data_IF_490515607526
#
_entry.id   IF_490515607526
#
_cell.length_a   1.000
_cell.length_b   1.000
_cell.length_c   1.000
_cell.angle_alpha   90.00
_cell.angle_beta   90.00
_cell.angle_gamma   90.00
#
_symmetry.space_group_name_H-M   'P 1'
#
loop_
_entity.id
_entity.type
_entity.pdbx_description
1 polymer ?
#
# COMPACT_ATOMS: atom_id res chain seq x y z
N UNK A 1 -56.19 -51.21 -47.52
CA UNK A 1 -55.16 -50.14 -48.12
C UNK A 1 -54.89 -49.03 -47.53
N UNK A 2 -56.13 -48.16 -47.54
CA UNK A 2 -55.72 -46.58 -46.89
C UNK A 2 -55.37 -46.69 -45.58
N UNK A 3 -55.75 -47.42 -44.99
CA UNK A 3 -55.84 -47.24 -43.07
C UNK A 3 -54.13 -47.48 -42.86
N UNK A 4 -53.60 -48.23 -43.69
CA UNK A 4 -51.91 -48.56 -44.15
C UNK A 4 -51.16 -46.76 -44.00
N UNK A 5 -51.85 -46.38 -45.19
CA UNK A 5 -51.26 -45.29 -45.69
C UNK A 5 -51.43 -44.37 -44.74
N UNK A 6 -52.44 -44.39 -43.94
CA UNK A 6 -52.85 -42.97 -43.01
C UNK A 6 -51.88 -43.39 -41.28
N UNK A 7 -51.51 -44.78 -41.09
CA UNK A 7 -50.99 -44.74 -40.11
C UNK A 7 -49.60 -44.81 -40.21
N UNK A 8 -48.70 -45.13 -41.84
CA UNK A 8 -47.27 -44.41 -41.91
C UNK A 8 -47.29 -43.36 -41.76
N UNK A 9 -48.16 -42.32 -42.39
CA UNK A 9 -48.32 -41.13 -42.38
C UNK A 9 -48.12 -40.50 -40.88
N UNK A 10 -48.85 -40.65 -40.55
CA UNK A 10 -48.73 -40.83 -38.83
C UNK A 10 -47.28 -40.79 -38.07
N UNK A 11 -47.04 -42.01 -38.44
CA UNK A 11 -45.98 -42.10 -37.74
C UNK A 11 -44.74 -41.45 -37.93
N UNK A 12 -44.83 -41.12 -39.47
CA UNK A 12 -43.71 -39.81 -39.92
C UNK A 12 -43.88 -38.45 -39.46
N UNK A 13 -45.15 -38.43 -38.93
CA UNK A 13 -45.77 -36.68 -38.19
C UNK A 13 -44.73 -36.68 -36.98
N UNK A 14 -44.70 -38.14 -36.82
CA UNK A 14 -44.38 -38.11 -34.98
C UNK A 14 -42.83 -38.15 -34.85
N UNK A 15 -41.95 -38.32 -35.83
CA UNK A 15 -40.65 -37.95 -35.68
C UNK A 15 -40.22 -36.60 -35.02
N UNK A 16 -40.48 -36.70 -34.20
CA UNK A 16 -39.50 -34.56 -33.61
C UNK A 16 -37.95 -34.77 -34.04
N UNK A 17 -38.20 -33.18 -34.43
CA UNK A 17 -36.78 -32.70 -34.57
C UNK A 17 -35.56 -33.20 -33.44
N UNK A 18 -34.75 -33.56 -33.66
CA UNK A 18 -33.47 -33.57 -33.01
C UNK A 18 -32.73 -32.19 -32.25
N UNK A 19 -32.95 -32.00 -31.13
CA UNK A 19 -32.17 -31.15 -30.60
C UNK A 19 -30.92 -31.52 -30.01
N UNK A 20 -30.14 -30.80 -30.28
CA UNK A 20 -28.48 -31.27 -30.34
C UNK A 20 -28.65 -30.09 -28.70
N UNK A 21 -27.85 -30.79 -27.70
CA UNK A 21 -27.64 -29.86 -26.49
C UNK A 21 -26.24 -28.93 -26.79
N UNK A 22 -26.22 -28.11 -26.79
CA UNK A 22 -25.08 -27.12 -27.08
C UNK A 22 -24.77 -26.87 -25.33
N UNK A 23 -23.51 -27.37 -25.30
CA UNK A 23 -22.98 -27.23 -23.70
C UNK A 23 -22.26 -25.74 -23.64
N UNK A 24 -23.08 -25.25 -22.56
CA UNK A 24 -22.68 -23.96 -22.15
C UNK A 24 -21.31 -23.77 -22.32
N UNK A 25 -20.87 -22.90 -23.73
CA UNK A 25 -19.30 -22.35 -23.44
C UNK A 25 -19.00 -21.99 -21.88
N UNK A 26 -17.81 -23.03 -21.69
CA UNK A 26 -16.79 -22.58 -20.39
C UNK A 26 -16.04 -21.40 -20.96
N UNK A 27 -16.39 -20.12 -19.95
CA UNK A 27 -15.86 -18.80 -20.28
C UNK A 27 -14.60 -19.55 -19.09
N UNK A 28 -13.16 -18.98 -19.45
CA UNK A 28 -12.05 -19.33 -18.16
C UNK A 28 -12.18 -18.48 -17.15
N UNK A 29 -12.35 -18.72 -16.44
CA UNK A 29 -11.82 -17.51 -15.05
C UNK A 29 -11.09 -16.55 -15.31
N UNK A 30 -11.52 -15.40 -14.86
CA UNK A 30 -10.54 -13.86 -15.30
C UNK A 30 -9.29 -14.11 -14.94
N UNK A 31 -8.32 -13.67 -15.53
CA UNK A 31 -7.15 -13.60 -15.19
C UNK A 31 -6.57 -13.10 -13.63
N UNK A 32 -6.16 -14.30 -12.81
CA UNK A 32 -6.07 -13.47 -11.79
C UNK A 32 -5.27 -12.48 -11.56
N UNK A 33 -5.48 -11.11 -11.36
CA UNK A 33 -4.24 -10.05 -10.98
C UNK A 33 -3.32 -10.22 -9.36
N UNK A 34 -2.71 -11.12 -9.79
CA UNK A 34 -1.29 -10.60 -8.37
C UNK A 34 -0.42 -9.44 -8.73
N UNK A 35 -0.89 -8.71 -7.19
CA UNK A 35 -0.26 -7.16 -7.48
C UNK A 35 0.97 -7.34 -7.23
N UNK A 36 1.64 -6.88 -8.26
CA UNK A 36 3.90 -6.93 -8.37
C UNK A 36 4.27 -6.58 -7.26
N UNK A 37 5.11 -7.32 -6.56
CA UNK A 37 5.67 -6.98 -4.94
C UNK A 37 6.21 -5.96 -4.92
N UNK A 38 5.84 -4.64 -4.18
CA UNK A 38 6.46 -3.90 -4.35
C UNK A 38 7.13 -3.79 -3.21
N UNK A 39 8.23 -3.62 -2.92
CA UNK A 39 9.46 -3.20 -1.44
C UNK A 39 8.83 -2.18 -0.57
N UNK A 40 8.72 -3.30 0.39
CA UNK A 40 8.48 -2.34 1.58
C UNK A 40 9.50 -2.87 2.92
N UNK A 41 10.10 -1.55 3.39
CA UNK A 41 10.78 -2.05 4.54
C UNK A 41 10.10 -2.03 5.62
N UNK A 42 10.74 -3.03 6.76
CA UNK A 42 10.10 -3.42 7.67
C UNK A 42 11.20 -3.97 8.33
N UNK A 43 12.21 -3.08 8.99
CA UNK A 43 13.19 -3.13 9.52
C UNK A 43 13.65 -2.51 11.06
N UNK A 44 14.55 -2.27 11.17
CA UNK A 44 15.03 -1.70 12.02
C UNK A 44 15.75 -0.07 12.00
N UNK A 45 14.80 1.03 12.49
CA UNK A 45 15.59 2.73 11.86
C UNK A 45 16.27 3.05 12.66
N UNK A 46 17.15 3.21 12.44
CA UNK A 46 18.46 4.31 13.25
C UNK A 46 19.62 5.16 12.73
N UNK A 47 19.43 6.45 13.50
CA UNK A 47 19.65 7.66 12.82
C UNK A 47 20.93 8.56 13.91
N UNK A 48 21.90 9.18 13.21
CA UNK A 48 22.45 10.35 13.85
C UNK A 48 22.12 11.65 14.23
N UNK A 49 22.00 12.57 15.03
CA UNK A 49 21.58 14.10 14.39
C UNK A 49 23.02 14.84 14.98
N UNK A 50 23.44 15.78 14.28
CA UNK A 50 23.95 16.99 14.31
C UNK A 50 23.93 18.41 14.32
N UNK A 51 23.81 19.46 15.01
CA UNK A 51 23.91 20.47 14.94
C UNK A 51 25.18 21.42 15.79
N UNK A 52 25.57 22.97 14.88
CA UNK A 52 26.52 23.69 15.28
C UNK A 52 25.56 24.93 15.81
N UNK A 53 25.52 25.28 17.12
CA UNK A 53 25.18 26.86 17.90
C UNK A 53 26.09 27.91 17.82
N UNK A 54 26.26 29.09 17.41
CA UNK A 54 27.25 29.82 17.44
C UNK A 54 26.34 31.42 17.78
N UNK A 55 26.78 32.31 19.11
CA UNK A 55 26.46 33.22 19.19
C UNK A 55 26.58 34.55 18.84
N UNK A 56 25.95 35.42 18.54
CA UNK A 56 26.09 36.39 17.27
C UNK A 56 26.26 38.01 18.10
N UNK A 57 26.61 37.93 19.67
CA UNK A 57 26.29 39.23 20.40
C UNK A 57 26.44 38.53 22.05
N UNK A 58 27.99 38.64 22.75
CA UNK A 58 27.80 38.67 23.80
C UNK A 58 27.66 39.65 24.41
N UNK A 59 26.22 38.94 25.60
CA UNK A 59 25.32 39.59 26.98
C UNK A 59 24.69 38.99 27.59
N UNK A 60 24.47 37.37 27.50
CA UNK A 60 23.63 36.54 28.49
C UNK A 60 24.51 35.31 28.80
N UNK A 61 24.77 35.38 30.44
CA UNK A 61 25.23 34.22 30.66
C UNK A 61 24.28 32.75 31.36
N UNK A 62 23.45 33.06 29.96
CA UNK A 62 22.26 32.01 30.15
C UNK A 62 21.56 31.92 28.51
N UNK A 63 22.48 30.91 27.98
CA UNK A 63 21.62 30.57 26.60
C UNK A 63 20.83 29.40 26.72
N UNK A 64 19.94 29.54 27.13
CA UNK A 64 18.66 28.35 27.11
C UNK A 64 17.63 28.79 25.49
N UNK A 65 17.62 27.70 24.67
CA UNK A 65 17.15 27.81 23.45
C UNK A 65 16.48 26.20 23.70
N UNK A 66 15.01 26.06 23.09
CA UNK A 66 13.92 25.64 23.28
C UNK A 66 14.79 24.39 21.69
N UNK A 67 14.91 23.07 22.04
CA UNK A 67 14.56 22.07 20.69
C UNK A 67 13.57 21.94 19.89
N UNK A 68 13.46 22.03 18.75
CA UNK A 68 12.04 21.83 18.31
C UNK A 68 11.41 20.28 18.08
N UNK A 69 10.53 19.66 17.99
CA UNK A 69 10.10 18.37 17.41
C UNK A 69 10.37 18.41 16.40
N UNK A 70 10.86 17.04 15.18
CA UNK A 70 11.18 15.85 15.78
C UNK A 70 12.40 16.03 16.63
N UNK A 71 13.57 16.51 16.61
CA UNK A 71 14.89 16.62 17.06
C UNK A 71 14.62 16.05 18.21
N UNK A 72 13.82 16.78 19.64
CA UNK A 72 13.28 16.06 21.00
C UNK A 72 12.30 16.23 21.17
N UNK A 73 12.05 15.56 23.04
CA UNK A 73 10.80 15.46 22.88
C UNK A 73 10.01 17.24 23.13
N UNK A 74 8.88 17.14 23.28
CA UNK A 74 8.31 18.82 23.46
C UNK A 74 8.80 19.01 24.72
N UNK A 75 9.28 20.40 25.40
CA UNK A 75 9.50 20.98 26.29
C UNK A 75 11.00 20.69 26.21
N UNK A 76 11.49 20.37 26.03
CA UNK A 76 13.52 20.03 25.67
C UNK A 76 13.77 21.06 25.82
N UNK A 77 14.75 21.43 26.50
CA UNK A 77 15.31 23.01 26.43
C UNK A 77 17.26 22.45 26.25
N UNK A 78 18.13 23.46 25.35
CA UNK A 78 19.82 23.06 25.74
C UNK A 78 20.34 24.20 26.42
N UNK A 79 21.00 24.51 27.51
CA UNK A 79 21.05 25.35 28.31
C UNK A 79 22.61 25.28 27.77
N UNK A 80 23.37 26.40 27.72
CA UNK A 80 24.97 26.82 27.84
C UNK A 80 25.50 27.73 28.81
N UNK A 81 26.73 27.35 29.86
CA UNK A 81 27.08 28.30 30.56
C UNK A 81 28.06 28.38 30.83
N UNK A 82 28.79 28.70 29.71
CA UNK A 82 29.81 29.33 29.09
C UNK A 82 30.18 30.47 28.45
N UNK A 83 30.70 31.80 28.50
CA UNK A 83 30.89 33.09 27.73
C UNK A 83 30.98 32.55 26.14
N UNK A 84 31.58 31.80 25.96
CA UNK A 84 31.26 31.53 24.77
C UNK A 84 30.75 30.47 24.45
N UNK A 85 28.84 30.94 23.79
CA UNK A 85 27.92 30.09 23.51
C UNK A 85 27.89 29.48 22.29
N UNK A 86 29.05 29.14 21.27
CA UNK A 86 29.54 28.74 20.72
C UNK A 86 29.49 26.71 20.76
N UNK A 87 29.04 26.12 19.96
CA UNK A 87 29.39 24.22 20.04
C UNK A 87 28.62 23.69 19.33
N UNK A 88 29.06 22.02 19.36
CA UNK A 88 28.70 21.32 18.90
C UNK A 88 27.11 20.49 19.45
N UNK A 89 26.40 20.35 18.75
CA UNK A 89 25.32 19.10 19.94
C UNK A 89 25.39 17.96 18.55
N UNK A 90 24.85 16.57 19.48
CA UNK A 90 24.74 15.63 18.64
C UNK A 90 24.52 14.36 18.78
N UNK A 91 24.04 13.13 18.61
CA UNK A 91 23.56 11.82 19.26
C UNK A 91 22.92 11.01 18.25
N UNK A 92 22.90 9.66 18.52
CA UNK A 92 22.54 9.01 17.59
C UNK A 92 20.96 8.26 18.79
#
# INVERSE_FOLDING_TARGET
MKKLLLASAATALLTGAASAADLPRRAAPPPVFTPVPVFTWTGAYFGINAGYAFDASSRSNNSTFGVPFPYAAPGTTATFSNRSQDGFSGGA
#
